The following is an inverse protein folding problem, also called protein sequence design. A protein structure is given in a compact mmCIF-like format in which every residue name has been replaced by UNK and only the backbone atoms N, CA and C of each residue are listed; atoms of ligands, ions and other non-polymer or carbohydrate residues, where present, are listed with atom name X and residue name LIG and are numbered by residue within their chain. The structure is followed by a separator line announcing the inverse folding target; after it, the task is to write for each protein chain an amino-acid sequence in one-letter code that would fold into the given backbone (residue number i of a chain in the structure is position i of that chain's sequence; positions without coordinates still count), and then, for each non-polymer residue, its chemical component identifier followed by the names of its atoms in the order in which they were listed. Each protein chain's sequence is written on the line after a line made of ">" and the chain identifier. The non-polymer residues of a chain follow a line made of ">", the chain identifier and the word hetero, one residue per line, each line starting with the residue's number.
data_IF_016146776440
#
_entry.id   IF_016146776440
#
_cell.length_a   1.000
_cell.length_b   1.000
_cell.length_c   1.000
_cell.angle_alpha   90.00
_cell.angle_beta   90.00
_cell.angle_gamma   90.00
#
_symmetry.space_group_name_H-M   'P 1'
#
loop_
_entity.id
_entity.type
_entity.pdbx_description
1 polymer ?
#
# COMPACT_ATOMS: atom_id res chain seq x y z
N UNK A 1 1.41 -7.01 49.83
CA UNK A 1 1.85 -6.20 49.00
C UNK A 1 3.46 -5.92 48.45
N UNK A 2 4.43 -6.31 49.19
CA UNK A 2 5.50 -6.79 48.57
C UNK A 2 5.89 -7.54 47.81
N UNK A 3 5.29 -8.75 47.86
CA UNK A 3 4.88 -10.32 47.21
C UNK A 3 4.22 -9.98 45.70
N UNK A 4 3.33 -9.31 45.84
CA UNK A 4 2.07 -8.76 44.45
C UNK A 4 3.00 -8.09 44.38
N UNK A 5 3.76 -6.76 44.50
CA UNK A 5 4.96 -5.61 43.53
C UNK A 5 6.29 -6.62 42.82
N UNK A 6 6.78 -7.60 43.41
CA UNK A 6 7.49 -8.97 42.68
C UNK A 6 7.05 -9.40 41.95
N UNK A 7 6.07 -10.01 41.76
CA UNK A 7 5.14 -10.67 40.61
C UNK A 7 5.15 -10.04 39.81
N UNK A 8 4.47 -8.70 39.72
CA UNK A 8 4.48 -7.61 38.71
C UNK A 8 5.49 -7.64 37.51
N UNK A 9 6.42 -7.15 38.42
CA UNK A 9 8.20 -6.52 38.05
C UNK A 9 8.47 -8.05 37.45
N UNK A 10 8.28 -9.10 37.91
CA UNK A 10 8.99 -10.44 37.26
C UNK A 10 8.02 -10.77 35.62
N UNK A 11 6.97 -10.45 36.05
CA UNK A 11 5.72 -10.84 34.84
C UNK A 11 6.22 -9.57 33.84
N UNK A 12 6.70 -8.02 33.95
CA UNK A 12 6.88 -7.79 33.02
C UNK A 12 8.24 -7.28 32.41
N UNK A 13 9.11 -8.13 33.14
CA UNK A 13 10.55 -8.72 32.37
C UNK A 13 10.45 -9.70 31.26
N UNK A 14 9.83 -10.83 31.65
CA UNK A 14 9.56 -11.63 30.67
C UNK A 14 8.98 -11.38 29.29
N UNK A 15 7.87 -10.30 29.40
CA UNK A 15 7.21 -10.26 28.24
C UNK A 15 8.48 -8.99 27.15
N UNK A 16 9.32 -8.26 27.76
CA UNK A 16 10.07 -7.69 27.53
C UNK A 16 11.43 -8.56 26.50
N UNK A 17 11.36 -9.63 26.48
CA UNK A 17 12.63 -10.15 26.21
C UNK A 17 11.76 -11.53 24.85
N UNK A 18 10.35 -10.99 24.90
CA UNK A 18 9.82 -12.14 23.37
C UNK A 18 9.65 -10.88 22.49
N UNK A 19 9.93 -9.78 22.23
CA UNK A 19 9.68 -8.43 21.85
C UNK A 19 10.81 -8.76 20.61
N UNK A 20 10.20 -9.37 19.18
CA UNK A 20 10.70 -9.33 18.32
C UNK A 20 11.37 -8.16 18.12
N UNK A 21 12.90 -8.41 17.39
CA UNK A 21 13.59 -6.72 16.90
C UNK A 21 12.99 -6.26 15.28
N UNK A 22 12.91 -4.99 15.28
CA UNK A 22 12.58 -4.62 13.82
C UNK A 22 13.42 -5.56 12.88
N UNK A 23 12.91 -5.44 12.04
CA UNK A 23 13.51 -6.23 10.48
C UNK A 23 14.33 -4.99 9.84
N UNK A 24 15.38 -4.96 9.69
CA UNK A 24 16.60 -4.25 8.81
C UNK A 24 16.16 -3.99 7.34
N UNK A 25 16.08 -5.47 6.83
CA UNK A 25 15.68 -5.53 5.42
C UNK A 25 15.17 -6.69 5.07
N UNK A 26 13.69 -6.55 4.45
CA UNK A 26 13.02 -7.30 4.00
C UNK A 26 12.65 -7.38 2.40
N UNK A 27 12.78 -8.51 1.67
CA UNK A 27 12.99 -8.68 0.42
C UNK A 27 11.31 -8.96 0.07
N UNK A 28 10.99 -9.01 -1.24
CA UNK A 28 9.77 -9.84 -2.01
C UNK A 28 10.05 -11.30 -1.67
N UNK A 29 11.11 -11.67 -2.23
CA UNK A 29 11.36 -13.12 -2.36
C UNK A 29 11.78 -13.68 -0.74
N UNK A 30 11.84 -13.05 0.25
CA UNK A 30 11.98 -13.64 1.57
C UNK A 30 10.31 -13.67 2.43
N UNK A 31 9.01 -12.63 1.52
CA UNK A 31 8.09 -12.78 1.74
C UNK A 31 7.20 -13.78 1.16
N UNK A 32 7.83 -14.52 0.22
CA UNK A 32 7.06 -15.61 0.17
C UNK A 32 8.14 -16.86 0.18
N UNK A 33 9.63 -16.85 0.96
CA UNK A 33 10.14 -18.58 1.27
C UNK A 33 9.42 -18.64 2.49
N UNK A 34 8.83 -19.88 2.50
CA UNK A 34 8.55 -20.54 3.94
C UNK A 34 9.43 -20.59 5.03
N UNK A 35 10.66 -20.84 4.79
CA UNK A 35 11.97 -21.52 5.94
C UNK A 35 11.73 -19.37 6.42
N UNK A 36 11.71 -18.43 5.80
CA UNK A 36 11.33 -17.16 6.16
C UNK A 36 10.44 -16.64 7.34
N UNK A 37 9.23 -16.66 5.64
CA UNK A 37 8.24 -15.96 6.88
C UNK A 37 7.66 -16.44 7.90
N UNK A 38 7.69 -18.11 8.12
CA UNK A 38 7.27 -18.57 9.44
C UNK A 38 7.94 -18.24 10.42
N UNK A 39 8.84 -17.54 10.27
CA UNK A 39 9.67 -17.16 11.89
C UNK A 39 8.90 -15.71 11.87
N UNK A 40 8.64 -15.09 10.92
CA UNK A 40 8.17 -13.74 11.74
C UNK A 40 6.50 -13.40 12.11
N UNK A 41 6.87 -12.50 13.24
CA UNK A 41 5.33 -12.11 13.78
C UNK A 41 4.29 -11.22 12.85
N UNK A 42 3.51 -11.40 13.50
CA UNK A 42 1.88 -10.16 12.79
C UNK A 42 2.34 -9.15 13.36
N UNK A 43 2.52 -8.27 12.28
CA UNK A 43 2.75 -6.79 12.68
C UNK A 43 4.21 -6.29 12.75
N UNK A 44 5.27 -7.38 12.51
CA UNK A 44 6.54 -6.47 12.57
C UNK A 44 7.04 -5.60 12.07
N UNK A 45 7.68 -4.46 12.29
CA UNK A 45 8.66 -3.65 11.45
C UNK A 45 9.20 -3.97 11.03
N UNK A 46 9.51 -3.00 9.50
CA UNK A 46 10.50 -3.15 8.41
C UNK A 46 10.97 -1.75 8.44
N UNK A 47 12.26 -1.92 8.37
CA UNK A 47 13.25 -0.37 8.30
C UNK A 47 12.78 -0.27 6.99
N UNK A 48 13.13 -0.97 5.86
CA UNK A 48 13.29 -1.31 4.39
C UNK A 48 12.99 -2.24 3.71
N UNK A 49 11.91 -1.99 2.75
CA UNK A 49 11.70 -2.96 2.23
C UNK A 49 11.87 -2.98 0.23
N UNK A 50 12.40 -4.30 -0.38
CA UNK A 50 12.54 -4.35 -1.44
C UNK A 50 11.42 -5.11 -1.96
N UNK A 51 10.85 -4.08 -3.41
CA UNK A 51 9.49 -4.80 -4.26
C UNK A 51 10.16 -5.69 -4.92
N UNK A 52 8.98 -6.61 -5.74
CA UNK A 52 9.74 -7.40 -6.96
C UNK A 52 10.07 -6.66 -7.95
N UNK A 53 10.10 -5.24 -7.97
CA UNK A 53 10.65 -4.56 -8.63
C UNK A 53 12.00 -3.41 -8.31
N UNK A 54 12.84 -5.12 -7.55
CA UNK A 54 13.88 -4.54 -6.89
C UNK A 54 13.84 -2.64 -6.76
N UNK A 55 12.77 -2.02 -6.40
CA UNK A 55 12.84 -0.77 -5.85
C UNK A 55 13.18 -0.78 -4.55
N UNK A 56 13.73 0.08 -4.07
CA UNK A 56 13.73 0.42 -2.42
C UNK A 56 12.92 1.30 -2.25
N UNK A 57 12.30 0.88 -1.15
CA UNK A 57 11.52 1.77 -0.02
C UNK A 57 11.35 1.65 1.76
N UNK A 58 12.38 3.04 2.40
CA UNK A 58 13.04 2.81 3.33
C UNK A 58 11.43 3.86 4.41
N UNK A 59 11.43 3.67 5.65
CA UNK A 59 10.57 4.45 6.15
C UNK A 59 11.30 5.84 6.57
N UNK A 60 10.60 6.86 5.69
CA UNK A 60 11.09 8.17 5.09
C UNK A 60 10.69 9.14 4.07
N UNK A 61 10.73 7.97 3.42
CA UNK A 61 10.47 8.06 1.96
C UNK A 61 9.30 8.79 1.43
N UNK A 62 9.53 9.90 0.53
CA UNK A 62 8.37 10.20 0.12
C UNK A 62 7.47 9.58 -1.23
N UNK A 63 6.03 9.25 -1.01
CA UNK A 63 5.54 8.55 -2.75
C UNK A 63 4.70 9.12 -2.95
N UNK A 64 4.17 9.23 -4.15
CA UNK A 64 2.70 9.46 -4.71
C UNK A 64 1.51 8.95 -4.59
N UNK A 65 0.46 9.34 -4.65
CA UNK A 65 -0.68 8.63 -4.47
C UNK A 65 -1.62 8.97 -5.85
N UNK A 66 -1.74 7.59 -6.65
CA UNK A 66 -2.09 7.75 -8.46
C UNK A 66 -3.67 7.49 -8.25
N UNK A 67 -3.76 6.60 -8.82
CA UNK A 67 -5.31 6.72 -10.10
C UNK A 67 -6.07 5.81 -8.75
N UNK A 68 -7.20 6.00 -7.89
CA UNK A 68 -7.81 4.79 -7.82
C UNK A 68 -8.43 3.97 -8.72
N UNK A 69 -8.49 2.65 -8.67
CA UNK A 69 -8.86 1.61 -9.10
C UNK A 69 -10.00 1.42 -8.93
N UNK A 70 -10.44 1.58 -7.52
CA UNK A 70 -11.66 0.65 -7.29
C UNK A 70 -13.24 2.02 -7.75
N UNK A 71 -14.22 1.28 -7.05
CA UNK A 71 -15.35 1.99 -7.02
C UNK A 71 -16.62 1.43 -6.38
N UNK A 72 -16.94 2.39 -4.68
CA UNK A 72 -17.60 2.07 -4.15
C UNK A 72 -19.04 2.69 -4.81
N UNK A 73 -20.51 2.04 -4.58
CA UNK A 73 -21.56 2.05 -4.69
C UNK A 73 -22.48 2.53 -3.52
N UNK A 74 -23.24 3.35 -3.07
CA UNK A 74 -23.88 3.24 -2.45
C UNK A 74 -25.46 3.84 -2.58
N UNK A 75 -26.24 2.97 -2.74
CA UNK A 75 -28.02 2.67 -2.89
C UNK A 75 -28.54 2.78 -1.60
N UNK A 76 -29.31 4.21 -1.73
CA UNK A 76 -30.27 4.43 -0.88
C UNK A 76 -31.83 3.50 -1.63
N UNK A 77 -32.69 3.41 -1.04
CA UNK A 77 -34.04 2.72 -1.30
C UNK A 77 -34.68 3.14 -0.52
N UNK A 78 -35.73 3.92 -1.56
CA UNK A 78 -37.25 4.56 -0.49
C UNK A 78 -38.39 4.18 -0.82
N UNK A 79 -38.58 2.54 0.21
CA UNK A 79 -40.37 2.17 -0.07
C UNK A 79 -41.17 3.10 0.85
N UNK A 80 -42.41 3.42 -0.08
CA UNK A 80 -43.55 3.49 0.59
C UNK A 80 -44.47 2.44 0.50
N UNK A 81 -45.01 1.96 1.15
CA UNK A 81 -46.32 1.40 1.44
C UNK A 81 -47.84 1.95 1.44
N UNK A 82 -48.79 1.77 0.55
CA UNK A 82 -49.88 2.38 0.68
C UNK A 82 -51.11 1.23 1.30
N UNK A 83 -51.40 1.58 2.02
CA UNK A 83 -52.89 0.69 2.75
C UNK A 83 -52.58 -0.11 3.85
N UNK A 84 -53.45 -0.91 4.43
CA UNK A 84 -53.58 -1.83 6.03
C UNK A 84 -53.45 -3.25 5.20
N UNK A 85 -53.66 -3.34 4.00
CA UNK A 85 -53.91 -4.76 3.87
C UNK A 85 -53.04 -5.19 2.45
N UNK A 86 -51.91 -6.14 2.18
CA UNK A 86 -50.85 -6.56 1.70
C UNK A 86 -50.87 -6.13 0.41
N UNK A 87 -50.52 -5.29 0.12
CA UNK A 87 -50.38 -4.87 -1.54
C UNK A 87 -49.06 -4.01 -1.53
N UNK A 88 -48.52 -4.35 -3.45
CA UNK A 88 -47.20 -4.27 -3.98
C UNK A 88 -46.60 -2.52 -3.05
N UNK A 89 -45.56 -2.56 -2.92
CA UNK A 89 -44.91 -1.80 -2.15
C UNK A 89 -44.23 -1.23 -3.90
N UNK A 90 -43.73 -0.29 -4.35
CA UNK A 90 -43.10 0.54 -5.56
C UNK A 90 -41.93 1.23 -4.07
N UNK A 91 -40.86 0.84 -4.40
CA UNK A 91 -39.69 1.07 -3.96
C UNK A 91 -38.84 1.81 -5.08
N UNK A 92 -38.18 3.23 -5.13
CA UNK A 92 -37.22 4.07 -5.55
C UNK A 92 -36.29 3.83 -4.96
N UNK A 93 -35.06 3.04 -5.68
CA UNK A 93 -33.70 3.26 -5.46
C UNK A 93 -32.99 4.03 -6.06
N UNK A 94 -31.98 5.37 -5.34
CA UNK A 94 -31.15 6.04 -6.19
C UNK A 94 -29.41 5.60 -5.80
N UNK A 95 -28.85 5.52 -6.27
CA UNK A 95 -27.00 5.05 -6.45
C UNK A 95 -26.23 5.93 -6.84
N UNK A 96 -25.17 6.03 -5.96
CA UNK A 96 -24.41 7.11 -6.08
C UNK A 96 -22.57 6.39 -6.21
N UNK A 97 -22.41 6.70 -7.31
CA UNK A 97 -20.81 5.74 -6.91
C UNK A 97 -19.72 6.67 -6.86
N UNK A 98 -18.60 6.53 -6.38
CA UNK A 98 -17.68 7.16 -5.53
C UNK A 98 -16.12 6.11 -6.31
N UNK A 99 -15.30 7.02 -6.92
CA UNK A 99 -14.13 6.30 -7.24
C UNK A 99 -13.15 6.10 -5.52
N UNK A 100 -12.83 4.66 -5.70
CA UNK A 100 -11.85 4.60 -4.22
C UNK A 100 -10.85 4.05 -4.90
N UNK A 101 -9.28 3.79 -3.65
CA UNK A 101 -8.58 2.97 -3.77
C UNK A 101 -9.21 2.25 -3.20
N UNK A 102 -8.26 0.92 -3.40
CA UNK A 102 -8.59 -0.49 -3.59
C UNK A 102 -7.63 -0.85 -2.52
N UNK A 103 -6.43 -0.84 -2.49
CA UNK A 103 -5.52 -0.82 -1.71
C UNK A 103 -5.23 0.40 -0.40
N UNK A 104 -5.68 1.37 -0.62
CA UNK A 104 -5.29 2.29 0.06
C UNK A 104 -6.68 2.66 0.62
N UNK A 105 -6.27 2.49 2.25
CA UNK A 105 -6.99 2.83 3.38
C UNK A 105 -7.38 3.95 4.30
N UNK A 106 -8.29 4.33 5.03
CA UNK A 106 -8.21 5.80 5.84
C UNK A 106 -8.02 5.10 7.05
N UNK A 107 -7.17 5.66 7.66
CA UNK A 107 -6.40 5.30 8.96
C UNK A 107 -5.76 3.94 9.45
N UNK A 108 -4.85 3.64 10.04
CA UNK A 108 -4.09 2.52 10.50
C UNK A 108 -5.24 1.08 10.25
N UNK A 109 -4.21 0.62 10.09
CA UNK A 109 -4.60 -1.36 9.88
C UNK A 109 -5.33 -1.66 11.44
N UNK A 110 -4.54 -1.63 12.47
CA UNK A 110 -5.16 -1.95 13.64
C UNK A 110 -5.73 -0.84 14.47
N UNK A 111 -6.31 0.51 14.23
CA UNK A 111 -6.18 1.55 14.88
C UNK A 111 -7.67 1.80 15.47
N UNK A 112 -8.06 2.40 16.57
CA UNK A 112 -9.18 2.41 17.34
C UNK A 112 -10.11 2.21 16.00
N UNK A 113 -10.44 3.29 15.43
CA UNK A 113 -11.20 3.57 14.19
C UNK A 113 -11.29 1.93 13.09
N UNK A 114 -10.39 1.86 12.46
CA UNK A 114 -10.32 0.05 11.82
C UNK A 114 -11.30 -0.89 12.45
N UNK A 115 -10.58 -1.17 13.83
CA UNK A 115 -11.26 -1.77 14.91
C UNK A 115 -13.33 -1.48 15.21
N UNK A 116 -13.70 -0.38 15.01
CA UNK A 116 -14.97 -0.17 15.23
C UNK A 116 -15.86 -0.27 14.33
N UNK A 117 -15.35 0.33 13.06
CA UNK A 117 -15.90 -0.17 11.70
C UNK A 117 -16.09 -1.52 11.68
N UNK A 118 -15.10 -2.42 11.87
CA UNK A 118 -15.62 -4.09 11.71
C UNK A 118 -15.82 -4.44 12.86
N UNK A 119 -15.96 -4.10 14.11
CA UNK A 119 -17.22 -4.33 15.07
C UNK A 119 -19.07 -4.16 14.50
N UNK A 120 -18.65 -3.08 13.90
CA UNK A 120 -20.34 -2.44 13.76
C UNK A 120 -20.97 -3.48 12.24
N UNK A 121 -19.72 -4.12 11.92
CA UNK A 121 -20.23 -4.72 10.66
C UNK A 121 -20.14 -4.44 9.29
N UNK A 122 -19.47 -2.44 9.55
CA UNK A 122 -19.13 -2.17 8.27
C UNK A 122 -18.05 -2.37 7.43
N UNK A 123 -18.52 -1.98 5.90
CA UNK A 123 -17.58 -2.00 5.52
C UNK A 123 -16.03 -0.54 5.68
N UNK A 124 -14.74 -0.95 5.96
CA UNK A 124 -13.32 -0.20 6.20
C UNK A 124 -13.65 0.96 5.38
N UNK A 125 -13.17 1.70 5.48
CA UNK A 125 -13.43 3.29 4.85
C UNK A 125 -12.08 3.05 3.86
N UNK A 126 -12.28 2.85 2.34
CA UNK A 126 -11.45 3.09 1.37
C UNK A 126 -10.82 5.00 1.76
N UNK A 127 -9.55 5.08 0.92
CA UNK A 127 -9.05 6.43 0.28
C UNK A 127 -9.62 6.58 -0.94
N UNK A 128 -10.64 7.92 -1.23
CA UNK A 128 -10.90 8.71 -2.60
C UNK A 128 -9.84 9.54 -2.93
N UNK A 129 -10.86 9.35 -4.53
CA UNK A 129 -10.09 10.37 -5.49
C UNK A 129 -10.09 11.43 -5.47
N UNK A 130 -9.84 12.07 -3.80
CA UNK A 130 -9.82 13.56 -3.73
C UNK A 130 -7.88 13.53 -3.11
N UNK A 131 -7.47 12.01 -2.62
CA UNK A 131 -6.30 12.16 -2.42
C UNK A 131 -5.71 11.94 -3.93
N UNK A 132 -5.95 11.91 -4.87
CA UNK A 132 -5.52 11.49 -6.24
C UNK A 132 -4.02 12.61 -6.32
N UNK A 133 -2.77 12.28 -6.97
CA UNK A 133 -1.38 12.78 -6.81
C UNK A 133 -0.96 13.33 -5.42
N UNK A 134 -1.61 13.18 -4.55
CA UNK A 134 -0.67 13.91 -3.29
C UNK A 134 -0.01 12.99 -2.87
N UNK A 135 1.61 14.02 -2.14
CA UNK A 135 2.59 13.39 -1.86
C UNK A 135 2.62 13.11 -0.32
N UNK A 136 3.02 11.93 0.03
CA UNK A 136 3.18 11.12 1.40
C UNK A 136 4.21 10.53 2.14
N UNK A 137 4.26 10.52 2.52
CA UNK A 137 5.26 10.08 3.49
C UNK A 137 5.53 8.76 4.41
N UNK A 138 6.06 7.73 3.54
CA UNK A 138 6.23 6.53 4.74
C UNK A 138 6.48 6.71 5.99
N UNK A 139 5.28 6.70 7.01
CA UNK A 139 6.06 6.61 8.30
C UNK A 139 6.45 5.34 9.21
N UNK A 140 5.85 3.75 8.56
CA UNK A 140 6.27 2.74 9.22
C UNK A 140 5.39 1.79 8.02
N UNK A 141 6.67 0.52 8.13
CA UNK A 141 6.32 -0.59 6.70
C UNK A 141 6.29 -1.52 8.29
N UNK A 142 4.96 -2.01 7.98
CA UNK A 142 4.67 -3.48 8.98
C UNK A 142 4.49 -4.74 7.96
N UNK A 143 4.78 -6.07 8.35
CA UNK A 143 4.71 -7.39 7.56
C UNK A 143 3.60 -8.42 8.57
N UNK A 144 2.57 -8.92 7.89
CA UNK A 144 1.33 -9.22 7.98
C UNK A 144 1.22 -10.85 7.18
N UNK A 145 1.07 -11.78 8.09
CA UNK A 145 0.74 -12.90 7.13
C UNK A 145 -0.85 -12.68 6.56
N UNK A 146 -1.05 -13.55 5.22
CA UNK A 146 -2.23 -13.82 4.48
C UNK A 146 -3.36 -14.56 5.45
N UNK A 147 -3.84 -14.42 6.51
CA UNK A 147 -4.53 -15.02 7.14
C UNK A 147 -4.04 -16.09 8.45
N UNK A 148 -3.38 -17.39 8.27
CA UNK A 148 -2.70 -17.29 9.50
C UNK A 148 -1.18 -17.68 9.20
N UNK A 149 -0.47 -18.32 9.89
CA UNK A 149 1.48 -17.87 9.94
C UNK A 149 1.99 -19.02 9.38
N UNK A 150 0.88 -19.51 8.61
CA UNK A 150 1.93 -20.86 7.49
C UNK A 150 1.69 -20.16 6.10
N UNK A 151 1.06 -18.79 5.81
CA UNK A 151 1.15 -18.38 4.78
C UNK A 151 1.56 -17.54 4.53
N UNK A 152 2.65 -16.66 2.95
CA UNK A 152 3.07 -15.74 2.88
C UNK A 152 2.56 -14.19 3.50
N UNK A 153 4.06 -13.45 3.48
CA UNK A 153 3.61 -12.59 3.73
C UNK A 153 3.58 -11.60 3.29
N UNK A 154 2.49 -10.44 3.21
CA UNK A 154 2.10 -9.24 2.91
C UNK A 154 2.46 -8.15 3.47
N UNK A 155 3.17 -7.07 2.75
CA UNK A 155 3.64 -5.85 3.33
C UNK A 155 2.79 -4.46 3.39
N UNK A 156 2.49 -4.06 4.60
CA UNK A 156 1.43 -2.82 4.81
C UNK A 156 1.90 -1.52 4.98
N UNK A 157 2.48 -0.49 4.28
CA UNK A 157 2.64 0.76 4.45
C UNK A 157 1.62 1.70 5.25
N UNK A 158 2.06 2.54 6.70
CA UNK A 158 1.88 3.72 6.98
C UNK A 158 2.09 5.12 6.54
N UNK A 159 1.42 5.44 5.85
CA UNK A 159 1.45 6.76 5.57
C UNK A 159 0.86 7.98 5.97
N UNK A 160 1.71 8.56 6.18
CA UNK A 160 1.52 9.99 6.81
C UNK A 160 1.20 11.18 5.76
N UNK A 161 0.83 12.19 6.61
CA UNK A 161 1.34 13.44 5.37
C UNK A 161 2.37 14.16 5.72
N UNK A 162 3.06 15.08 4.60
CA UNK A 162 4.48 15.60 4.42
C UNK A 162 4.46 16.70 6.02
N UNK A 163 3.38 17.47 5.56
CA UNK A 163 3.24 18.75 6.99
C UNK A 163 2.77 17.94 8.40
N UNK A 164 2.28 16.59 8.58
CA UNK A 164 1.99 15.98 9.62
C UNK A 164 0.83 16.34 9.78
N UNK A 165 0.01 16.52 9.12
CA UNK A 165 -1.73 16.95 9.00
C UNK A 165 -2.43 15.74 8.66
N UNK A 166 -3.73 15.63 8.92
CA UNK A 166 -4.78 14.68 8.80
C UNK A 166 -5.01 14.51 7.61
N UNK A 167 -5.59 13.23 6.50
CA UNK A 167 -6.29 13.09 5.83
C UNK A 167 -7.70 12.97 6.33
N UNK A 168 -8.26 14.92 6.18
CA UNK A 168 -9.62 14.61 6.94
C UNK A 168 -9.59 14.29 8.64
N UNK A 169 -10.57 12.90 8.69
CA UNK A 169 -10.45 12.61 10.23
C UNK A 169 -9.26 11.79 10.54
N UNK A 170 -8.56 11.27 9.75
CA UNK A 170 -7.83 10.38 10.45
C UNK A 170 -6.38 10.64 9.96
N UNK A 171 -5.59 10.51 11.37
CA UNK A 171 -4.19 11.01 10.86
C UNK A 171 -2.87 10.76 9.65
N UNK A 172 -3.34 9.04 9.47
CA UNK A 172 -2.70 8.57 8.53
C UNK A 172 -3.51 7.78 7.43
N UNK A 173 -3.25 7.00 6.28
CA UNK A 173 -3.51 5.99 5.32
C UNK A 173 -2.67 4.83 5.51
N UNK A 174 -3.28 3.52 5.07
CA UNK A 174 -2.94 2.64 4.99
C UNK A 174 -2.79 1.75 3.54
N UNK A 175 -1.91 1.25 3.16
CA UNK A 175 -1.44 0.65 2.04
C UNK A 175 -1.82 -0.50 2.28
N UNK A 176 -2.48 -1.60 2.17
CA UNK A 176 -2.83 -2.91 2.97
C UNK A 176 -1.43 -4.01 2.01
N UNK A 177 -1.87 -3.89 0.73
CA UNK A 177 -1.02 -4.39 0.04
C UNK A 177 0.01 -3.88 -1.22
N UNK A 178 1.47 -3.90 -0.28
CA UNK A 178 2.11 -2.79 -1.06
C UNK A 178 2.72 -3.05 -2.62
N UNK A 179 2.73 -4.25 -3.01
CA UNK A 179 3.37 -4.85 -4.21
C UNK A 179 1.90 -4.73 -5.23
N UNK A 180 0.46 -5.08 -4.74
CA UNK A 180 -0.73 -5.03 -5.65
C UNK A 180 -1.28 -3.35 -5.64
N UNK A 181 -0.47 -2.42 -4.86
CA UNK A 181 -0.66 -1.13 -5.04
C UNK A 181 0.28 -0.29 -6.01
N UNK A 182 1.36 -0.64 -6.03
CA UNK A 182 2.18 -0.26 -6.38
C UNK A 182 2.15 -1.13 -8.57
N UNK A 183 1.87 -1.92 -8.49
CA UNK A 183 1.65 -2.46 -9.74
C UNK A 183 0.16 -2.16 -10.14
N UNK A 184 -0.61 -1.92 -9.39
CA UNK A 184 -2.03 -0.96 -10.10
C UNK A 184 -1.74 -0.12 -10.11
N UNK A 185 -0.37 0.95 -9.64
CA UNK A 185 -0.79 2.13 -9.89
C UNK A 185 -1.12 3.42 -8.69
N UNK A 186 -1.97 2.68 -7.66
CA UNK A 186 -2.37 3.41 -6.51
C UNK A 186 -1.22 4.24 -5.96
N UNK A 187 0.00 3.72 -6.05
CA UNK A 187 1.24 4.07 -5.19
C UNK A 187 2.18 4.32 -6.65
N UNK A 188 2.84 5.49 -6.63
CA UNK A 188 3.84 5.83 -7.58
C UNK A 188 5.16 6.00 -6.56
N UNK A 189 6.09 5.22 -6.72
CA UNK A 189 7.43 5.44 -6.25
C UNK A 189 8.18 6.47 -6.68
N UNK A 190 8.72 8.10 -6.32
CA UNK A 190 9.31 8.59 -6.84
C UNK A 190 10.15 8.36 -7.26
N UNK A 191 11.43 7.54 -6.89
CA UNK A 191 12.83 6.90 -7.23
C UNK A 191 12.95 5.57 -7.75
N UNK A 192 11.52 5.46 -8.75
CA UNK A 192 11.56 3.90 -8.77
C UNK A 192 12.55 3.78 -10.15
N UNK A 193 13.33 2.79 -10.38
CA UNK A 193 13.98 1.71 -11.29
C UNK A 193 13.51 1.70 -12.46
N UNK A 194 13.81 2.72 -13.42
CA UNK A 194 12.69 2.62 -14.97
C UNK A 194 12.88 0.62 -15.63
N UNK A 195 11.96 0.17 -15.70
CA UNK A 195 11.78 -1.35 -16.04
C UNK A 195 12.39 -1.54 -17.78
N UNK A 196 12.47 -2.43 -17.86
CA UNK A 196 13.16 -2.84 -19.74
C UNK A 196 12.17 -2.31 -20.71
N UNK A 197 10.71 -2.42 -20.29
CA UNK A 197 9.80 -2.15 -21.25
C UNK A 197 9.66 -0.74 -21.47
N UNK A 198 9.82 0.25 -20.61
CA UNK A 198 10.07 1.70 -20.12
C UNK A 198 11.58 2.01 -20.82
N UNK A 199 12.83 1.45 -20.31
CA UNK A 199 13.81 1.43 -21.11
C UNK A 199 13.64 1.51 -22.88
N UNK A 200 13.29 0.44 -23.13
CA UNK A 200 13.03 0.19 -24.56
C UNK A 200 11.74 1.61 -25.41
N UNK A 201 10.89 2.04 -24.56
CA UNK A 201 10.07 2.78 -24.84
C UNK A 201 10.52 4.48 -25.23
N UNK A 202 10.89 4.93 -24.02
CA UNK A 202 12.05 5.80 -23.86
C UNK A 202 13.14 5.65 -24.99
N UNK A 203 14.22 4.88 -25.65
CA UNK A 203 15.04 4.45 -26.72
C UNK A 203 14.11 4.89 -27.83
N UNK A 204 12.88 4.24 -27.71
CA UNK A 204 11.72 4.34 -29.16
C UNK A 204 12.05 5.88 -29.48
N UNK A 205 11.49 6.66 -28.16
CA UNK A 205 10.71 7.83 -28.27
C UNK A 205 12.03 8.56 -28.84
N UNK A 206 13.17 8.36 -28.03
CA UNK A 206 14.44 9.34 -28.35
C UNK A 206 14.94 9.37 -30.04
N UNK A 207 14.26 7.80 -30.30
CA UNK A 207 15.21 7.30 -31.21
C UNK A 207 14.07 8.25 -32.60
N UNK A 208 12.92 8.50 -32.54
CA UNK A 208 11.73 9.22 -33.13
C UNK A 208 12.08 11.02 -33.03
N UNK A 209 12.29 11.28 -32.19
CA UNK A 209 13.06 12.77 -31.55
C UNK A 209 14.15 12.97 -32.72
N UNK A 210 15.40 12.02 -32.32
CA UNK A 210 16.42 12.18 -33.57
C UNK A 210 15.97 12.60 -34.85
N UNK A 211 15.11 11.31 -35.20
CA UNK A 211 14.90 11.96 -36.83
C UNK A 211 14.11 12.75 -36.98
N UNK A 212 13.33 13.38 -36.18
CA UNK A 212 12.33 14.66 -36.46
C UNK A 212 13.49 15.97 -36.07
N UNK A 213 14.83 15.69 -35.98
CA UNK A 213 15.69 16.91 -35.71
C UNK A 213 15.43 17.55 -34.37
N UNK A 214 14.47 16.93 -33.51
CA UNK A 214 14.65 17.36 -31.83
C UNK A 214 15.22 16.74 -31.14
N UNK A 215 16.22 15.81 -31.16
CA UNK A 215 17.34 15.53 -30.34
C UNK A 215 18.42 15.70 -30.80
N UNK A 216 19.68 15.86 -30.52
CA UNK A 216 21.10 15.66 -31.25
C UNK A 216 21.20 14.06 -31.35
N UNK A 217 21.77 13.03 -32.31
CA UNK A 217 22.63 12.13 -32.37
C UNK A 217 23.80 11.77 -31.48
N UNK A 218 24.00 12.90 -30.42
CA UNK A 218 25.08 12.81 -29.38
C UNK A 218 24.32 12.42 -28.24
N UNK A 219 23.35 13.54 -27.93
CA UNK A 219 21.93 13.10 -26.74
C UNK A 219 21.39 11.49 -27.23
N UNK A 220 20.95 11.16 -28.01
CA UNK A 220 20.75 9.69 -28.54
C UNK A 220 21.76 8.69 -27.94
N UNK A 221 22.90 8.97 -28.40
CA UNK A 221 24.24 8.01 -28.09
C UNK A 221 24.28 7.61 -26.37
N UNK A 222 23.58 8.87 -26.13
CA UNK A 222 24.38 9.16 -24.38
C UNK A 222 23.09 8.37 -23.88
N UNK A 223 21.72 8.68 -23.97
CA UNK A 223 20.52 7.94 -23.53
C UNK A 223 20.81 6.31 -23.89
N UNK A 224 21.02 6.08 -24.95
CA UNK A 224 21.31 4.51 -25.44
C UNK A 224 22.83 4.08 -24.61
N UNK A 225 23.59 4.40 -24.16
CA UNK A 225 24.67 3.66 -23.27
C UNK A 225 23.84 3.72 -21.76
N UNK A 226 23.34 5.19 -21.42
CA UNK A 226 22.64 4.45 -20.05
C UNK A 226 21.54 3.77 -19.65
N UNK A 227 20.40 3.38 -20.74
CA UNK A 227 19.39 2.59 -20.71
C UNK A 227 20.09 0.79 -21.50
N UNK A 228 21.00 0.85 -21.73
CA UNK A 228 21.56 -0.30 -22.48
C UNK A 228 21.79 -1.84 -21.54
N UNK A 229 22.25 -0.94 -20.23
CA UNK A 229 22.65 -1.87 -18.98
C UNK A 229 21.32 -2.46 -18.67
N UNK A 230 20.14 -1.80 -18.31
CA UNK A 230 19.06 -2.02 -18.07
C UNK A 230 18.05 -2.74 -19.20
N UNK A 231 18.41 -2.50 -20.39
CA UNK A 231 17.89 -3.65 -21.44
C UNK A 231 18.44 -5.11 -21.71
N UNK A 232 19.76 -5.27 -21.27
CA UNK A 232 20.69 -6.70 -21.47
C UNK A 232 20.69 -6.82 -19.95
N UNK A 233 19.72 -6.54 -19.10
CA UNK A 233 19.81 -7.59 -17.86
C UNK A 233 19.52 -8.66 -18.60
N UNK A 234 19.65 -10.22 -18.32
CA UNK A 234 19.65 -11.63 -19.46
C UNK A 234 18.34 -11.61 -17.41
N UNK A 235 16.92 -12.15 -17.17
CA UNK A 235 16.61 -12.94 -16.19
C UNK A 235 17.63 -13.90 -15.95
N UNK A 236 17.84 -13.63 -14.76
CA UNK A 236 18.61 -15.08 -14.00
C UNK A 236 17.36 -16.03 -13.40
N UNK A 237 16.69 -16.73 -14.52
CA UNK A 237 15.39 -17.76 -14.55
C UNK A 237 15.95 -18.85 -13.24
#
# INVERSE_FOLDING_TARGET
>A
MKITITFFAFLLTTISSYAQEDIELLTYANTQDINFFNKIKNGSQVKEYITVSENSVEVGDTLILGTPTSEEMSTRTYSGSYGTKARAGVAQSRSTSKKTYEFVKMGRPAGFGSVMTAMNGDAQAMADNSLKNTSVIVREIKTYHRGSKNKPLYVVMVLGEINGRAFGVNKYLSVMDTELAIESGEVLLKNRKITRDEAIAKLKEAKELMEIDMMSKEEFEELKKELTPIINVKKQE
#
